data_IF_868929145672
#
_entry.id   IF_868929145672
#
_cell.length_a   1.000
_cell.length_b   1.000
_cell.length_c   1.000
_cell.angle_alpha   90.00
_cell.angle_beta   90.00
_cell.angle_gamma   90.00
#
_symmetry.space_group_name_H-M   'P 1'
#
loop_
_entity.id
_entity.type
_entity.pdbx_description
1 polymer ?
#
# COMPACT_ATOMS: atom_id res chain seq x y z
N UNK A 1 1.98 -22.39 21.60
CA UNK A 1 3.04 -21.70 21.77
C UNK A 1 2.95 -20.63 23.35
N UNK A 2 1.58 -20.54 23.65
CA UNK A 2 1.34 -19.20 24.76
C UNK A 2 1.81 -20.37 26.33
N UNK A 3 1.70 -21.48 26.49
CA UNK A 3 2.15 -22.36 27.14
C UNK A 3 3.22 -21.82 27.62
N UNK A 4 4.29 -22.47 26.72
CA UNK A 4 5.49 -21.89 26.63
C UNK A 4 6.11 -20.58 27.79
N UNK A 5 5.27 -19.36 27.03
CA UNK A 5 5.97 -17.87 27.23
C UNK A 5 5.22 -17.71 28.65
N UNK A 6 4.07 -18.59 29.07
CA UNK A 6 3.63 -18.30 30.26
C UNK A 6 4.17 -18.75 31.68
N UNK A 7 5.07 -19.89 31.06
CA UNK A 7 5.75 -20.87 31.89
C UNK A 7 7.00 -20.06 31.94
N UNK A 8 7.51 -19.65 31.08
CA UNK A 8 9.30 -19.00 31.12
C UNK A 8 8.89 -17.97 31.99
N UNK A 9 7.91 -16.99 32.00
CA UNK A 9 7.57 -16.08 33.21
C UNK A 9 7.44 -16.47 34.27
N UNK A 10 6.84 -17.30 34.55
CA UNK A 10 6.38 -17.63 36.03
C UNK A 10 8.06 -18.54 36.73
N UNK A 11 8.56 -19.16 36.09
CA UNK A 11 9.70 -19.76 36.69
C UNK A 11 11.05 -18.51 36.27
N UNK A 12 10.68 -17.49 35.83
CA UNK A 12 11.41 -15.84 36.04
C UNK A 12 11.50 -15.13 37.54
N UNK A 13 9.68 -14.88 37.49
CA UNK A 13 9.59 -14.21 38.59
C UNK A 13 8.21 -15.14 39.38
N UNK A 14 8.68 -15.95 40.14
CA UNK A 14 8.01 -16.98 41.36
C UNK A 14 7.18 -16.00 41.83
N UNK A 15 7.41 -15.06 42.56
CA UNK A 15 6.55 -14.21 43.09
C UNK A 15 5.14 -12.96 42.04
N UNK A 16 5.56 -12.93 40.76
CA UNK A 16 5.11 -12.24 40.50
C UNK A 16 3.27 -12.49 40.49
N UNK A 17 2.47 -11.40 40.44
CA UNK A 17 1.36 -11.83 40.70
C UNK A 17 0.47 -11.98 39.31
N UNK A 18 -0.51 -13.24 39.36
CA UNK A 18 -0.74 -13.55 38.19
C UNK A 18 -1.52 -12.75 37.36
N UNK A 19 -1.92 -11.74 37.89
CA UNK A 19 -2.76 -10.31 36.98
C UNK A 19 -1.50 -10.04 36.19
N UNK A 20 -0.68 -9.72 36.67
CA UNK A 20 0.36 -8.84 35.19
C UNK A 20 0.75 -9.86 34.55
N UNK A 21 0.58 -10.90 34.87
CA UNK A 21 1.32 -11.84 33.35
C UNK A 21 0.66 -11.89 32.49
N UNK A 22 -0.85 -12.37 33.63
CA UNK A 22 -2.35 -12.53 32.27
C UNK A 22 -2.33 -10.68 31.36
N UNK A 23 -2.20 -9.48 32.07
CA UNK A 23 -1.88 -8.00 31.45
C UNK A 23 -1.33 -8.31 30.27
N UNK A 24 0.78 -8.54 30.86
CA UNK A 24 1.59 -8.60 29.70
C UNK A 24 1.35 -9.64 28.49
N UNK A 25 0.70 -10.64 29.06
CA UNK A 25 0.20 -11.67 28.03
C UNK A 25 -0.72 -10.80 27.07
N UNK A 26 -1.95 -10.59 27.82
CA UNK A 26 -2.41 -9.81 26.34
C UNK A 26 -1.75 -8.72 25.30
N UNK A 27 -1.13 -7.94 26.26
CA UNK A 27 -0.45 -6.82 25.76
C UNK A 27 0.46 -7.67 24.53
N UNK A 28 1.56 -8.21 24.93
CA UNK A 28 2.43 -9.14 24.12
C UNK A 28 1.28 -9.81 22.66
N UNK A 29 0.19 -10.28 22.95
CA UNK A 29 -0.80 -10.99 21.80
C UNK A 29 -1.36 -9.72 20.59
N UNK A 30 -1.71 -8.70 21.20
CA UNK A 30 -2.27 -7.44 20.78
C UNK A 30 -1.02 -6.84 19.60
N UNK A 31 0.25 -6.77 20.30
CA UNK A 31 1.54 -7.03 19.51
C UNK A 31 1.46 -8.09 18.29
N UNK A 32 1.20 -8.91 18.79
CA UNK A 32 1.72 -10.65 17.86
C UNK A 32 0.45 -10.46 16.79
N UNK A 33 -1.17 -9.98 16.83
CA UNK A 33 -2.10 -9.86 16.18
C UNK A 33 -1.61 -8.65 15.18
N UNK A 34 -1.28 -7.84 15.56
CA UNK A 34 -0.91 -6.38 14.74
C UNK A 34 0.22 -6.73 13.71
N UNK A 35 1.10 -8.10 13.83
CA UNK A 35 1.48 -8.51 13.14
C UNK A 35 1.43 -9.64 11.92
N UNK A 36 0.21 -10.00 12.35
CA UNK A 36 -0.36 -11.34 11.68
C UNK A 36 -0.69 -10.83 9.86
N UNK A 37 0.05 -11.74 9.09
CA UNK A 37 -0.44 -11.65 7.68
C UNK A 37 -2.07 -10.72 7.56
N UNK A 38 -2.81 -11.63 7.93
CA UNK A 38 -4.10 -11.45 7.53
C UNK A 38 -4.41 -9.66 8.36
N UNK A 39 -4.26 -9.71 9.19
CA UNK A 39 -3.86 -8.29 9.65
C UNK A 39 -3.67 -7.04 8.97
N UNK A 40 -2.29 -7.53 8.20
CA UNK A 40 -1.03 -6.70 7.30
C UNK A 40 -2.57 -6.90 5.91
N UNK A 41 -2.75 -7.54 5.46
CA UNK A 41 -3.44 -7.76 4.42
C UNK A 41 -4.71 -7.06 4.64
N UNK A 42 -5.64 -6.24 5.30
CA UNK A 42 -6.43 -5.92 5.88
C UNK A 42 -6.69 -4.80 6.00
N UNK A 43 -5.28 -4.11 7.14
CA UNK A 43 -4.77 -2.96 6.89
C UNK A 43 -3.97 -2.16 5.44
N UNK A 44 -3.24 -3.25 4.85
CA UNK A 44 -2.95 -2.69 3.20
C UNK A 44 -4.26 -2.71 2.13
N UNK A 45 -4.75 -3.82 2.57
CA UNK A 45 -6.30 -3.57 1.53
C UNK A 45 -7.02 -2.35 1.99
N UNK A 46 -6.87 -1.57 2.66
CA UNK A 46 -7.78 -0.04 2.92
C UNK A 46 -8.94 -0.44 3.67
N UNK A 47 -8.85 -1.52 4.44
CA UNK A 47 -9.92 -1.69 5.83
C UNK A 47 -9.20 -0.80 7.64
N UNK A 48 -9.46 0.02 6.84
CA UNK A 48 -8.98 1.22 8.03
C UNK A 48 -9.71 1.73 9.30
N UNK A 49 -11.08 1.12 9.09
CA UNK A 49 -11.45 1.11 10.39
C UNK A 49 -11.64 -0.24 11.13
N UNK A 50 -10.47 -1.38 11.13
CA UNK A 50 -10.40 -2.18 11.88
C UNK A 50 -8.92 -2.25 13.17
N UNK A 51 -9.82 -2.51 14.26
CA UNK A 51 -8.83 -2.04 15.46
C UNK A 51 -8.51 -3.59 16.27
N UNK A 52 -7.37 -3.86 17.05
CA UNK A 52 -7.32 -4.37 18.14
C UNK A 52 -6.90 -4.22 19.42
N UNK A 53 -7.86 -4.30 20.32
CA UNK A 53 -7.97 -4.63 21.46
C UNK A 53 -7.66 -4.88 22.52
N UNK A 54 -6.97 -4.56 23.53
CA UNK A 54 -6.16 -5.42 24.76
C UNK A 54 -7.61 -5.13 25.79
N UNK A 55 -8.32 -5.93 25.89
CA UNK A 55 -9.35 -6.43 27.23
C UNK A 55 -9.13 -7.63 28.22
N UNK A 56 -9.11 -7.27 29.47
CA UNK A 56 -8.70 -8.62 30.30
C UNK A 56 -10.38 -8.37 31.01
N UNK A 57 -11.19 -9.57 31.26
CA UNK A 57 -12.19 -10.14 32.09
C UNK A 57 -11.88 -10.73 33.47
N UNK A 58 -12.72 -10.04 34.52
CA UNK A 58 -12.51 -10.00 36.01
C UNK A 58 -13.10 -11.02 36.11
N UNK A 59 -13.36 -12.41 36.72
CA UNK A 59 -14.23 -13.10 37.19
C UNK A 59 -14.98 -13.43 38.20
N UNK A 60 -14.55 -12.51 39.08
CA UNK A 60 -14.33 -12.53 40.53
C UNK A 60 -15.95 -11.44 40.50
N UNK A 61 -16.23 -10.66 39.37
CA UNK A 61 -17.31 -9.20 39.34
C UNK A 61 -17.99 -9.19 37.83
N UNK A 62 -17.22 -9.98 37.33
CA UNK A 62 -17.68 -9.95 35.75
C UNK A 62 -17.85 -8.79 34.74
N UNK A 63 -16.25 -8.26 35.02
CA UNK A 63 -15.71 -6.24 34.64
C UNK A 63 -14.70 -6.96 33.78
N UNK A 64 -14.97 -6.15 31.96
CA UNK A 64 -14.19 -5.79 31.32
C UNK A 64 -13.52 -5.15 31.88
N UNK A 65 -12.00 -4.92 31.90
CA UNK A 65 -11.14 -3.47 31.81
C UNK A 65 -10.09 -3.43 30.17
N UNK A 66 -9.83 -2.41 29.95
CA UNK A 66 -9.62 -1.97 29.28
C UNK A 66 -7.94 -1.88 29.29
N UNK A 67 -7.03 -2.55 29.18
CA UNK A 67 -5.73 -2.29 29.17
C UNK A 67 -4.39 -0.86 28.43
N UNK A 68 -5.58 0.01 27.95
CA UNK A 68 -5.48 1.08 26.94
C UNK A 68 -4.52 0.69 25.89
N UNK A 69 -4.06 -0.77 25.20
CA UNK A 69 -4.07 -1.04 24.58
C UNK A 69 -4.51 -1.61 23.14
N UNK A 70 -4.18 -0.70 22.43
CA UNK A 70 -5.03 -0.18 20.95
C UNK A 70 -3.84 -0.31 19.67
N UNK A 71 -4.20 -0.84 18.99
CA UNK A 71 -3.81 -1.09 17.49
C UNK A 71 -4.53 -0.99 16.42
N UNK A 72 -4.15 -0.07 15.42
CA UNK A 72 -5.13 -0.03 14.46
C UNK A 72 -4.28 1.23 13.12
N UNK A 73 -4.50 1.06 12.06
CA UNK A 73 -4.01 2.39 11.33
C UNK A 73 -4.73 4.21 11.54
N UNK A 74 -3.93 4.55 12.01
CA UNK A 74 -4.16 5.95 12.39
C UNK A 74 -4.25 6.45 10.64
N UNK A 75 -5.48 6.23 10.41
CA UNK A 75 -6.10 6.88 9.11
C UNK A 75 -5.91 8.70 9.68
N UNK A 76 -5.15 9.93 9.39
CA UNK A 76 -5.79 11.42 8.85
C UNK A 76 -6.58 10.89 7.70
N UNK A 77 -7.67 11.22 7.20
CA UNK A 77 -8.80 11.52 6.50
C UNK A 77 -7.96 12.36 5.46
N UNK A 78 -7.26 13.31 5.65
CA UNK A 78 -7.18 14.60 5.19
C UNK A 78 -5.57 13.97 4.27
N UNK A 79 -5.12 12.64 4.90
CA UNK A 79 -3.71 12.68 4.17
C UNK A 79 -3.47 11.20 2.96
N UNK A 80 -4.88 10.47 2.87
CA UNK A 80 -5.23 9.80 2.13
C UNK A 80 -5.96 10.83 1.16
N UNK A 81 -6.25 12.04 1.49
CA UNK A 81 -6.91 12.47 0.14
C UNK A 81 -5.71 13.32 -0.47
N UNK A 82 -4.95 13.92 -0.14
CA UNK A 82 -3.70 14.37 -0.40
C UNK A 82 -2.94 13.31 -1.43
N UNK A 83 -2.71 12.40 -1.01
CA UNK A 83 -2.46 10.85 -1.75
C UNK A 83 -2.97 10.66 -2.83
N UNK A 84 -4.26 10.56 -2.85
CA UNK A 84 -4.95 9.78 -3.92
C UNK A 84 -4.94 11.59 -5.08
N UNK A 85 -4.82 12.44 -4.71
CA UNK A 85 -5.04 13.40 -5.44
C UNK A 85 -3.93 14.11 -6.30
N UNK A 86 -2.66 13.55 -5.75
CA UNK A 86 -1.01 13.48 -5.87
C UNK A 86 -1.26 12.08 -7.20
N UNK A 87 -1.85 11.21 -6.96
CA UNK A 87 -1.93 10.07 -7.73
C UNK A 87 -2.68 10.30 -9.17
N UNK A 88 -4.14 11.18 -8.59
CA UNK A 88 -4.54 11.19 -10.12
C UNK A 88 -3.87 12.58 -11.27
N UNK A 89 -3.39 13.61 -10.74
CA UNK A 89 -2.64 14.46 -11.18
C UNK A 89 -1.47 13.67 -11.75
N UNK A 90 -0.70 13.00 -10.89
CA UNK A 90 0.34 12.00 -12.04
C UNK A 90 0.28 11.75 -13.35
N UNK A 91 -1.50 10.38 -13.12
CA UNK A 91 -1.54 9.72 -13.48
C UNK A 91 -2.31 10.67 -15.11
N UNK A 92 -2.55 12.30 -14.91
CA UNK A 92 -3.05 13.22 -15.77
C UNK A 92 -2.14 13.44 -16.59
N UNK A 93 -1.19 13.80 -15.68
CA UNK A 93 0.48 14.23 -16.68
C UNK A 93 1.03 13.24 -17.50
N UNK A 94 0.77 12.07 -16.72
CA UNK A 94 1.77 11.13 -17.76
C UNK A 94 0.25 10.71 -19.08
N UNK A 95 -0.71 10.86 -19.13
CA UNK A 95 -2.31 10.65 -20.61
C UNK A 95 -1.69 12.02 -21.14
N UNK A 96 -1.32 13.22 -20.69
CA UNK A 96 -1.10 14.40 -21.16
C UNK A 96 0.31 14.36 -21.98
N UNK A 97 1.06 13.97 -21.53
CA UNK A 97 2.85 13.50 -22.15
C UNK A 97 2.54 12.57 -23.12
N UNK A 98 1.65 11.20 -23.40
CA UNK A 98 1.31 10.59 -24.01
C UNK A 98 1.09 10.99 -25.58
N UNK A 99 0.25 11.68 -25.26
CA UNK A 99 -0.83 12.32 -26.29
C UNK A 99 -0.03 13.52 -26.74
N UNK A 100 0.94 14.26 -26.05
CA UNK A 100 1.54 14.94 -27.08
C UNK A 100 2.66 14.46 -27.39
N UNK A 101 3.04 13.16 -27.19
CA UNK A 101 4.52 12.65 -27.62
C UNK A 101 3.84 11.88 -28.99
N UNK A 102 2.32 11.42 -28.88
CA UNK A 102 1.56 10.93 -30.44
C UNK A 102 1.49 12.17 -31.01
N UNK A 103 1.13 13.50 -30.95
CA UNK A 103 0.74 14.42 -32.16
C UNK A 103 2.02 15.02 -32.53
N UNK A 104 3.09 14.73 -31.59
CA UNK A 104 4.53 15.34 -32.89
C UNK A 104 5.19 14.05 -33.06
N UNK A 105 4.57 12.83 -33.00
CA UNK A 105 4.93 11.23 -34.11
C UNK A 105 4.27 11.45 -35.40
N UNK A 106 2.83 11.92 -35.52
CA UNK A 106 1.73 12.23 -36.56
C UNK A 106 2.05 13.79 -37.21
N UNK A 107 3.22 14.33 -36.68
CA UNK A 107 3.19 15.36 -37.36
C UNK A 107 4.77 14.99 -38.36
N UNK A 108 5.37 14.15 -37.78
CA UNK A 108 6.75 13.69 -38.74
C UNK A 108 6.19 12.48 -39.65
N UNK A 109 5.05 12.08 -39.45
CA UNK A 109 4.99 11.09 -40.42
C UNK A 109 4.30 11.46 -41.80
N UNK A 110 3.91 13.21 -41.52
CA UNK A 110 3.28 13.78 -42.47
C UNK A 110 4.15 13.97 -43.37
N UNK A 111 5.43 14.77 -42.73
CA UNK A 111 6.07 15.39 -43.20
C UNK A 111 7.21 14.15 -44.81
N UNK A 112 7.72 12.74 -43.93
CA UNK A 112 8.15 11.68 -44.19
C UNK A 112 7.25 11.24 -45.53
N UNK A 113 5.95 11.20 -45.24
CA UNK A 113 5.00 10.81 -46.82
C UNK A 113 5.15 11.58 -47.69
N UNK A 114 5.43 12.97 -47.25
CA UNK A 114 5.61 13.66 -48.73
C UNK A 114 6.94 13.65 -49.19
N UNK A 115 7.83 13.28 -48.29
CA UNK A 115 9.22 12.66 -49.22
C UNK A 115 9.27 11.98 -50.00
N UNK A 116 9.11 10.78 -49.47
CA UNK A 116 8.46 9.55 -50.11
C UNK A 116 7.74 9.56 -51.17
N UNK A 117 7.10 10.31 -51.51
CA UNK A 117 5.38 11.00 -52.68
C UNK A 117 5.94 11.47 -53.73
N UNK A 118 7.19 11.75 -53.63
CA UNK A 118 7.90 12.92 -54.73
C UNK A 118 9.02 12.09 -55.25
N UNK A 119 9.41 11.23 -54.61
CA UNK A 119 10.96 10.72 -55.43
C UNK A 119 10.41 9.47 -56.40
N UNK A 120 9.13 9.17 -56.20
CA UNK A 120 8.49 7.90 -56.92
C UNK A 120 7.86 7.90 -58.68
N UNK A 121 7.56 9.34 -58.36
CA UNK A 121 6.68 9.95 -60.18
C UNK A 121 7.79 10.31 -61.42
N UNK A 122 9.30 10.51 -61.00
CA UNK A 122 9.99 10.86 -62.23
C UNK A 122 10.81 9.95 -63.30
N UNK A 123 10.16 10.22 -64.35
CA UNK A 123 10.00 8.97 -65.22
C UNK A 123 12.24 9.00 -65.21
N UNK A 124 12.53 7.94 -65.52
CA UNK A 124 14.07 8.05 -65.91
C UNK A 124 13.80 8.09 -67.64
N UNK A 125 14.23 8.85 -68.15
CA UNK A 125 15.01 9.44 -69.67
C UNK A 125 16.18 8.57 -70.06
N UNK A 126 16.42 7.87 -70.72
CA UNK A 126 17.55 7.35 -71.37
C UNK A 126 18.60 8.93 -72.07
N UNK A 127 19.59 8.97 -71.48
CA UNK A 127 20.67 9.87 -72.31
C UNK A 127 22.03 8.94 -72.74
N UNK A 128 21.43 8.56 -74.01
CA UNK A 128 22.47 8.21 -75.03
C UNK A 128 23.30 9.57 -75.55
N UNK A 129 24.52 9.58 -75.30
CA UNK A 129 25.62 10.79 -75.90
C UNK A 129 26.50 9.75 -76.83
N UNK A 130 27.28 9.69 -77.86
CA UNK A 130 27.92 9.17 -79.25
C UNK A 130 29.10 8.75 -78.89
#
# INVERSE_FOLDING_TARGET
MLTSIASSILERTPNAPLDALVEENVCALVVNLSKAPAMQDAWEGGKTMLWIHGLVHKIEDGTFEDLEVSMGLDVNPEAEKEKAEKEKAEKEKNQNCEREILSRRDMYLDETMFFNYTFRTLPILPLVWS
#
